data_IF_242960879436
#
_entry.id   IF_242960879436
#
_cell.length_a   1.000
_cell.length_b   1.000
_cell.length_c   1.000
_cell.angle_alpha   90.00
_cell.angle_beta   90.00
_cell.angle_gamma   90.00
#
_symmetry.space_group_name_H-M   'P 1'
#
loop_
_entity.id
_entity.type
_entity.pdbx_description
1 polymer ?
#
# COMPACT_ATOMS: atom_id res chain seq x y z
N UNK A 1 9.44 -11.91 23.40
CA UNK A 1 8.86 -12.23 22.75
C UNK A 1 7.22 -12.61 22.71
N UNK A 2 6.75 -13.32 23.38
CA UNK A 2 5.24 -13.69 23.02
C UNK A 2 4.68 -12.54 23.09
N UNK A 3 4.67 -11.24 23.93
CA UNK A 3 4.11 -10.31 23.72
C UNK A 3 3.86 -9.88 22.21
N UNK A 4 4.56 -9.55 21.58
CA UNK A 4 5.08 -8.88 20.61
C UNK A 4 4.12 -10.43 19.15
N UNK A 5 4.25 -11.20 19.94
CA UNK A 5 3.83 -12.53 18.80
C UNK A 5 2.08 -12.17 18.71
N UNK A 6 1.74 -12.02 20.34
CA UNK A 6 0.55 -11.93 20.61
C UNK A 6 -0.59 -10.59 19.64
N UNK A 7 0.56 -10.07 19.33
CA UNK A 7 -0.06 -8.43 18.51
C UNK A 7 0.53 -8.66 17.51
N UNK A 8 1.04 -9.34 16.71
CA UNK A 8 1.30 -9.22 15.55
C UNK A 8 0.41 -10.64 14.95
N UNK A 9 -0.29 -10.21 13.53
CA UNK A 9 -0.39 -11.46 12.63
C UNK A 9 0.25 -12.45 11.83
N UNK A 10 0.00 -13.25 11.39
CA UNK A 10 1.04 -14.00 10.80
C UNK A 10 0.81 -13.92 9.88
N UNK A 11 1.84 -14.07 8.86
CA UNK A 11 2.17 -13.41 7.71
C UNK A 11 1.48 -14.12 6.89
N UNK A 12 0.84 -15.41 7.12
CA UNK A 12 -0.47 -15.82 6.03
C UNK A 12 -1.94 -15.06 6.19
N UNK A 13 -1.53 -14.77 7.61
CA UNK A 13 -3.39 -13.46 7.39
C UNK A 13 -3.15 -12.62 6.76
N UNK A 14 -1.72 -11.49 6.99
CA UNK A 14 -1.44 -10.41 6.03
C UNK A 14 -1.59 -10.50 4.66
N UNK A 15 -1.21 -11.79 4.20
CA UNK A 15 -1.44 -11.98 3.01
C UNK A 15 -2.62 -12.08 2.50
N UNK A 16 -3.20 -12.97 3.04
CA UNK A 16 -4.70 -13.18 2.76
C UNK A 16 -5.56 -12.27 3.14
N UNK A 17 -5.34 -10.98 3.92
CA UNK A 17 -5.91 -9.67 4.28
C UNK A 17 -6.03 -8.76 2.72
N UNK A 18 -4.95 -8.80 2.50
CA UNK A 18 -4.41 -8.13 1.00
C UNK A 18 -4.85 -8.28 0.31
N UNK A 19 -4.81 -9.19 -0.38
CA UNK A 19 -5.78 -9.88 -1.51
C UNK A 19 -7.47 -9.90 -1.29
N UNK A 20 -7.82 -10.01 -0.34
CA UNK A 20 -9.17 -9.68 0.07
C UNK A 20 -9.58 -8.02 0.19
N UNK A 21 -8.73 -7.29 0.49
CA UNK A 21 -8.66 -5.89 0.46
C UNK A 21 -8.47 -5.68 -1.87
N UNK A 22 -8.06 -6.04 -1.90
CA UNK A 22 -7.52 -6.07 -3.59
C UNK A 22 -8.99 -6.40 -4.06
N UNK A 23 -9.38 -7.64 -3.98
CA UNK A 23 -10.94 -7.89 -4.51
C UNK A 23 -11.88 -7.08 -4.26
N UNK A 24 -11.86 -7.09 -3.04
CA UNK A 24 -13.19 -5.87 -2.49
C UNK A 24 -12.92 -3.90 -3.28
N UNK A 25 -11.74 -3.56 -3.25
CA UNK A 25 -11.59 -2.27 -3.60
C UNK A 25 -11.24 -1.97 -5.19
N UNK A 26 -11.33 -3.32 -5.93
CA UNK A 26 -10.81 -3.61 -7.34
C UNK A 26 -12.08 -2.69 -8.17
N UNK A 27 -13.26 -2.68 -7.77
CA UNK A 27 -14.59 -2.22 -8.77
C UNK A 27 -14.23 -0.58 -8.11
N UNK A 28 -13.80 -0.07 -7.27
CA UNK A 28 -13.43 1.52 -7.12
C UNK A 28 -12.17 2.03 -7.48
N UNK A 29 -11.28 1.37 -8.44
CA UNK A 29 -10.09 1.43 -8.92
C UNK A 29 -9.96 1.48 -10.62
N UNK A 30 -8.92 1.92 -11.17
CA UNK A 30 -8.87 1.61 -12.34
C UNK A 30 -7.44 0.89 -12.53
N UNK A 31 -6.81 1.09 -11.80
CA UNK A 31 -5.74 0.08 -10.76
C UNK A 31 -5.59 -0.27 -9.81
N UNK A 32 -5.09 -1.22 -9.06
CA UNK A 32 -5.20 -1.94 -7.91
C UNK A 32 -3.77 -2.98 -7.55
N UNK A 33 -2.95 -2.62 -6.82
CA UNK A 33 -1.57 -3.52 -6.84
C UNK A 33 -0.93 -3.67 -5.37
N UNK A 34 -0.62 -5.01 -4.60
CA UNK A 34 -0.32 -5.15 -3.05
C UNK A 34 1.31 -4.95 -4.14
N UNK A 35 1.75 -4.00 -2.99
CA UNK A 35 3.36 -3.09 -2.80
C UNK A 35 3.83 -4.02 -1.75
N UNK A 36 4.89 -2.96 -1.47
CA UNK A 36 5.74 -3.66 -0.28
C UNK A 36 6.33 -4.45 0.03
N UNK A 37 6.11 -4.84 1.57
CA UNK A 37 6.81 -6.42 1.48
C UNK A 37 6.40 -7.50 1.24
N UNK A 38 4.72 -7.43 1.03
CA UNK A 38 3.83 -8.25 0.67
C UNK A 38 4.77 -9.25 -1.02
N UNK A 39 4.50 -7.59 -1.60
CA UNK A 39 5.31 -7.90 -3.36
C UNK A 39 6.59 -8.74 -3.58
N UNK A 40 7.02 -8.31 -2.51
CA UNK A 40 8.86 -8.55 -2.19
C UNK A 40 8.98 -9.72 -1.65
N UNK A 41 7.97 -10.19 -1.15
CA UNK A 41 7.50 -11.62 -1.08
C UNK A 41 8.38 -12.13 0.36
N UNK A 42 8.15 -11.05 1.22
CA UNK A 42 8.36 -11.05 2.38
C UNK A 42 8.00 -12.36 3.43
N UNK A 43 8.91 -13.17 4.07
CA UNK A 43 8.60 -14.32 4.39
C UNK A 43 7.08 -13.82 5.80
N UNK A 44 7.46 -12.72 6.57
CA UNK A 44 6.18 -12.70 7.47
C UNK A 44 6.02 -11.04 7.29
N UNK A 45 5.57 -10.73 6.25
CA UNK A 45 4.91 -9.75 6.02
C UNK A 45 4.06 -8.73 7.50
N UNK A 46 3.68 -7.70 7.99
CA UNK A 46 3.46 -7.08 8.70
C UNK A 46 2.52 -6.44 8.55
N UNK A 47 2.87 -5.49 7.51
CA UNK A 47 1.79 -4.34 6.92
C UNK A 47 1.33 -4.93 5.75
N UNK A 48 0.39 -3.81 5.49
CA UNK A 48 0.07 -3.98 3.78
C UNK A 48 0.04 -2.73 3.00
N UNK A 49 0.78 -2.59 2.05
CA UNK A 49 0.87 -1.54 1.00
C UNK A 49 -0.08 -1.77 -0.11
N UNK A 50 -0.83 -1.19 -0.95
CA UNK A 50 -1.34 -0.87 -1.79
C UNK A 50 -1.31 0.46 -2.39
N UNK A 51 -0.89 0.10 -4.20
CA UNK A 51 -0.88 0.87 -4.69
C UNK A 51 -2.21 1.10 -5.70
N UNK A 52 -2.96 2.27 -6.05
CA UNK A 52 -3.77 2.19 -6.14
C UNK A 52 -4.29 3.72 -7.37
N UNK A 53 -4.97 3.56 -8.46
CA UNK A 53 -5.59 4.46 -9.23
C UNK A 53 -7.12 4.74 -8.98
N UNK A 54 -7.37 5.60 -7.69
CA UNK A 54 -8.52 5.54 -7.96
C UNK A 54 -9.63 5.75 -8.71
N UNK A 55 -10.63 5.62 -8.73
CA UNK A 55 -12.22 6.01 -9.59
C UNK A 55 -12.94 6.31 -8.79
N UNK A 56 -13.12 5.97 -7.32
CA UNK A 56 -14.17 6.22 -6.59
C UNK A 56 -13.69 6.65 -4.97
N UNK A 57 -12.79 7.85 -4.85
CA UNK A 57 -12.13 7.69 -3.66
C UNK A 57 -12.31 7.77 -2.46
N UNK A 58 -13.62 8.24 -2.06
CA UNK A 58 -14.20 8.22 -1.53
C UNK A 58 -14.81 7.12 -1.14
N UNK A 59 -15.28 6.09 -1.87
CA UNK A 59 -15.96 4.73 -1.73
C UNK A 59 -15.25 4.14 -1.27
N UNK A 60 -13.93 4.29 -1.47
CA UNK A 60 -12.57 3.39 -0.98
C UNK A 60 -12.41 3.58 0.19
N UNK A 61 -12.79 4.66 0.94
CA UNK A 61 -12.18 5.44 2.03
C UNK A 61 -13.16 4.72 2.98
N UNK A 62 -14.49 4.65 2.63
CA UNK A 62 -16.16 4.24 2.93
C UNK A 62 -15.56 2.93 2.92
N UNK A 63 -14.94 2.59 2.16
CA UNK A 63 -15.39 0.75 2.49
C UNK A 63 -14.19 0.13 3.40
N UNK A 64 -13.15 1.08 3.45
CA UNK A 64 -11.93 0.52 4.29
C UNK A 64 -12.31 0.72 5.84
N UNK A 65 -13.02 1.75 6.31
CA UNK A 65 -13.48 2.47 7.24
C UNK A 65 -14.78 1.66 8.50
N UNK A 66 -15.60 0.73 6.84
CA UNK A 66 -16.72 -0.17 7.87
C UNK A 66 -15.69 -1.51 7.89
N UNK A 67 -14.46 -2.08 7.29
CA UNK A 67 -13.37 -2.68 8.19
C UNK A 67 -12.22 -2.92 9.52
N UNK A 68 -12.55 -1.23 9.34
CA UNK A 68 -11.43 -1.28 10.21
C UNK A 68 -11.24 0.43 11.01
N UNK A 69 -10.44 1.17 11.16
CA UNK A 69 -9.97 2.17 11.89
C UNK A 69 -9.35 2.96 10.60
N UNK A 70 -9.71 4.52 10.33
CA UNK A 70 -9.20 5.34 9.64
C UNK A 70 -8.50 5.59 10.95
N UNK A 71 -6.83 5.94 10.26
CA UNK A 71 -6.11 6.65 11.25
C UNK A 71 -5.06 7.61 10.55
N UNK A 72 -5.37 8.23 9.41
CA UNK A 72 -4.94 9.36 8.85
C UNK A 72 -4.46 9.50 7.18
N UNK A 73 -5.06 10.24 6.39
CA UNK A 73 -4.81 10.14 4.99
C UNK A 73 -4.96 11.72 4.30
N UNK A 74 -4.63 11.44 3.40
CA UNK A 74 -4.69 12.82 2.13
C UNK A 74 -5.23 12.61 1.22
N UNK A 75 -4.48 13.53 -0.07
CA UNK A 75 -4.48 13.54 -1.12
C UNK A 75 -4.16 12.24 -2.20
N UNK A 76 -3.13 11.85 -1.24
CA UNK A 76 -1.55 10.95 -1.94
C UNK A 76 -1.94 9.79 -0.69
N UNK A 77 -2.21 9.69 -0.08
CA UNK A 77 -2.11 8.20 0.67
C UNK A 77 -2.93 8.24 1.92
N UNK A 78 -3.19 7.15 2.20
CA UNK A 78 -4.28 6.97 3.49
C UNK A 78 -4.07 5.35 4.26
N UNK A 79 -4.01 5.62 5.53
CA UNK A 79 -3.47 4.64 6.45
C UNK A 79 -4.56 4.42 7.21
N UNK A 80 -4.70 2.89 7.54
CA UNK A 80 -6.10 2.32 7.79
C UNK A 80 -5.31 1.20 8.82
N UNK A 81 -5.84 0.58 9.80
CA UNK A 81 -5.72 -0.13 10.50
C UNK A 81 -6.97 -1.14 10.43
N UNK A 82 -6.93 -2.31 10.17
CA UNK A 82 -7.58 -3.64 9.96
C UNK A 82 -7.50 -4.94 10.33
N UNK A 83 -8.53 -5.22 10.86
CA UNK A 83 -8.03 -6.53 11.99
C UNK A 83 -6.35 -6.43 12.40
N UNK A 84 -6.45 -5.41 12.99
CA UNK A 84 -5.05 -4.76 13.75
C UNK A 84 -3.67 -4.99 12.76
N UNK A 85 -4.15 -5.20 11.59
CA UNK A 85 -2.90 -5.01 9.96
C UNK A 85 -2.76 -3.56 9.94
N UNK A 86 -1.29 -2.87 9.75
CA UNK A 86 -1.61 -1.57 9.25
C UNK A 86 -1.54 -1.59 7.71
N UNK A 87 -2.74 -0.87 7.38
CA UNK A 87 -2.94 -0.43 5.78
C UNK A 87 -2.63 0.39 5.20
N UNK A 88 -1.86 0.55 4.13
CA UNK A 88 -1.46 1.76 3.61
C UNK A 88 -1.43 1.92 2.54
N UNK A 89 -2.58 3.07 2.08
CA UNK A 89 -3.07 2.85 0.37
C UNK A 89 -2.18 4.44 0.08
N UNK A 90 -2.11 3.96 -1.69
CA UNK A 90 -0.84 5.23 -2.16
C UNK A 90 -1.63 5.17 -3.19
N UNK A 91 -2.06 6.69 -3.79
CA UNK A 91 -2.92 6.94 -4.35
C UNK A 91 -2.17 7.35 -5.35
N UNK A 92 -2.38 6.96 -6.71
CA UNK A 92 -1.51 7.66 -7.77
C UNK A 92 -2.45 7.90 -9.14
N UNK A 93 -1.38 8.38 -10.33
CA UNK A 93 -1.98 7.98 -11.49
C UNK A 93 -2.00 7.63 -12.69
N UNK A 94 -2.37 7.23 -14.12
CA UNK A 94 -2.04 6.53 -14.38
C UNK A 94 -0.42 6.66 -15.15
N UNK A 95 0.22 8.19 -15.40
CA UNK A 95 1.12 8.67 -15.71
C UNK A 95 2.54 8.10 -14.78
N UNK A 96 2.41 8.24 -13.52
CA UNK A 96 3.01 8.03 -12.53
C UNK A 96 2.90 6.66 -11.63
N UNK A 97 2.17 5.34 -12.26
CA UNK A 97 1.68 4.09 -12.18
C UNK A 97 3.30 3.54 -11.45
N UNK A 98 3.71 3.39 -13.01
CA UNK A 98 4.90 2.27 -12.90
C UNK A 98 6.44 2.81 -11.70
N UNK A 99 6.15 4.15 -11.68
CA UNK A 99 6.81 4.64 -10.61
C UNK A 99 6.95 5.04 -9.26
N UNK A 100 5.30 4.87 -9.21
CA UNK A 100 4.58 4.71 -7.62
C UNK A 100 5.05 2.97 -7.26
N UNK A 101 4.81 2.15 -8.17
CA UNK A 101 5.04 0.97 -8.28
C UNK A 101 5.95 0.54 -7.82
N UNK A 102 7.07 0.53 -8.19
CA UNK A 102 8.29 0.21 -8.49
C UNK A 102 8.64 0.97 -6.73
N UNK A 103 8.84 2.25 -6.85
CA UNK A 103 9.04 3.04 -5.21
C UNK A 103 8.69 2.69 -3.82
N UNK A 104 7.28 1.86 -3.84
CA UNK A 104 6.99 1.48 -2.84
C UNK A 104 7.13 -0.47 -2.93
N UNK A 105 7.78 -0.73 -3.97
CA UNK A 105 7.85 -2.42 -4.44
C UNK A 105 8.97 -3.26 -3.73
N UNK A 106 9.62 -1.75 -3.84
CA UNK A 106 11.97 -2.13 -3.77
C UNK A 106 11.93 -2.25 -2.16
N UNK A 107 13.30 -2.58 -2.58
CA UNK A 107 13.58 -2.23 -0.60
C UNK A 107 14.20 -1.07 -0.44
N UNK A 108 14.29 -0.28 0.60
CA UNK A 108 14.65 1.05 0.56
C UNK A 108 15.87 1.25 0.02
N UNK A 109 16.90 0.90 -0.16
CA UNK A 109 18.01 1.07 -0.51
C UNK A 109 17.74 1.49 -2.54
N UNK A 110 16.88 1.01 -2.90
CA UNK A 110 16.61 0.45 -4.05
C UNK A 110 15.55 1.79 -4.23
N UNK A 111 14.53 2.06 -3.66
CA UNK A 111 13.79 2.97 -3.79
C UNK A 111 14.82 4.33 -3.93
N UNK A 112 15.54 4.75 -2.88
CA UNK A 112 16.65 5.93 -2.70
C UNK A 112 17.13 6.30 -4.43
N UNK A 113 17.84 5.05 -4.52
CA UNK A 113 18.34 5.09 -5.78
C UNK A 113 17.35 5.30 -6.38
N UNK A 114 16.49 4.91 -7.17
CA UNK A 114 15.46 5.10 -8.06
C UNK A 114 15.19 6.62 -8.19
N UNK A 115 14.70 7.03 -7.15
CA UNK A 115 15.02 8.84 -7.04
C UNK A 115 15.79 9.25 -7.18
N UNK A 116 16.86 9.09 -6.62
CA UNK A 116 18.32 9.89 -7.58
C UNK A 116 18.40 9.64 -8.61
N UNK A 117 18.13 8.85 -9.08
CA UNK A 117 18.12 8.71 -11.06
C UNK A 117 17.09 9.65 -11.80
N UNK A 118 15.98 9.62 -11.32
CA UNK A 118 14.56 9.88 -11.97
C UNK A 118 15.03 11.86 -11.60
N UNK A 119 15.60 12.49 -10.58
CA UNK A 119 16.11 13.72 -10.71
C UNK A 119 17.20 14.03 -11.24
N UNK A 120 18.02 13.50 -11.63
CA UNK A 120 18.79 13.71 -12.73
C UNK A 120 18.42 13.72 -14.43
N UNK A 121 17.12 12.97 -14.12
CA UNK A 121 16.71 12.83 -15.55
C UNK A 121 15.62 14.44 -16.09
N UNK A 122 15.48 14.78 -14.38
CA UNK A 122 14.54 16.03 -14.70
C UNK A 122 13.47 15.31 -14.25
N UNK A 123 12.75 14.47 -13.24
CA UNK A 123 11.23 13.96 -12.89
C UNK A 123 11.63 14.49 -11.21
N UNK A 124 10.22 14.31 -11.38
CA UNK A 124 9.87 14.46 -10.20
C UNK A 124 8.86 13.82 -9.16
N UNK A 125 10.06 12.69 -8.43
CA UNK A 125 9.13 11.75 -8.14
C UNK A 125 8.64 12.37 -6.76
N UNK A 126 8.31 13.29 -6.53
CA UNK A 126 8.24 13.60 -5.22
C UNK A 126 6.84 13.51 -5.16
N UNK A 127 7.37 13.57 -5.27
CA UNK A 127 6.80 13.74 -4.55
C UNK A 127 6.07 13.49 -4.13
#
# INVERSE_FOLDING_TARGET
MSKKLKNQKSGVFVRNLAKKLVVELKPYCKKIEIAGSIRRKAPNPVDIDIVLIPKAKEKIKQKLSEKGSFIQGGDKKARFRIEGVKVELYFTTPESWGATLLAYSSATGSAIGLRIVARKKGFHLNQ
#
